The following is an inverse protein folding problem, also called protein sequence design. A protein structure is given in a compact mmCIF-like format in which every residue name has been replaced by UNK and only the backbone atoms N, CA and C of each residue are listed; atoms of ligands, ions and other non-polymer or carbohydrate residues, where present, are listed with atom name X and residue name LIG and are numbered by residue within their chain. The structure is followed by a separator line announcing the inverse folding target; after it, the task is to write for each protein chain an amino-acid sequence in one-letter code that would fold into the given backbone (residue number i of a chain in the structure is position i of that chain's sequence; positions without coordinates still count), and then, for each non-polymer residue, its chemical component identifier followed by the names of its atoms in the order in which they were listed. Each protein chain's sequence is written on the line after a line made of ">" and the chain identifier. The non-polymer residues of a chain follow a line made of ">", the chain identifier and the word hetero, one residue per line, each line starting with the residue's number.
data_IF_226363430683
#
_entry.id   IF_226363430683
#
_cell.length_a   1.000
_cell.length_b   1.000
_cell.length_c   1.000
_cell.angle_alpha   90.00
_cell.angle_beta   90.00
_cell.angle_gamma   90.00
#
_symmetry.space_group_name_H-M   'P 1'
#
loop_
_entity.id
_entity.type
_entity.pdbx_description
1 polymer ?
#
# COMPACT_ATOMS: atom_id res chain seq x y z
N UNK A 1 0.92 -11.03 -11.47
CA UNK A 1 0.39 -10.94 -10.48
C UNK A 1 0.02 -9.26 -10.30
N UNK A 2 -1.16 -8.95 -9.60
CA UNK A 2 -1.45 -7.35 -10.33
C UNK A 2 -0.33 -7.31 -8.97
N UNK A 3 -0.07 -5.64 -8.89
CA UNK A 3 0.21 -4.45 -8.82
C UNK A 3 -1.05 -3.51 -7.84
N UNK A 4 -1.31 -3.50 -6.74
CA UNK A 4 -1.82 -2.27 -6.19
C UNK A 4 -1.05 -1.00 -5.96
N UNK A 5 -1.29 0.07 -6.30
CA UNK A 5 -0.61 1.40 -6.16
C UNK A 5 -1.64 2.48 -5.94
N UNK A 6 -1.33 2.53 -4.45
CA UNK A 6 -1.98 3.82 -3.83
C UNK A 6 -1.31 4.84 -3.57
N UNK A 7 -1.48 5.94 -4.24
CA UNK A 7 -1.17 7.38 -4.42
C UNK A 7 -1.52 8.12 -3.83
N UNK A 8 -0.97 8.80 -2.54
CA UNK A 8 -1.73 9.69 -1.67
C UNK A 8 -1.00 10.69 -0.54
N UNK A 9 -1.66 11.81 0.08
CA UNK A 9 -0.86 12.91 0.39
C UNK A 9 -1.06 12.37 1.82
N UNK A 10 -0.27 13.25 3.06
CA UNK A 10 0.00 13.04 4.30
C UNK A 10 -0.81 14.33 4.86
N UNK A 11 -1.89 14.50 5.61
CA UNK A 11 -1.88 15.76 6.49
C UNK A 11 -0.87 16.46 6.97
N UNK A 12 -1.16 17.84 6.63
CA UNK A 12 0.02 19.00 6.90
C UNK A 12 0.22 18.10 8.44
N UNK A 13 1.21 18.55 9.18
CA UNK A 13 1.85 17.78 10.61
C UNK A 13 1.43 16.84 10.70
N UNK A 14 1.79 15.57 9.67
CA UNK A 14 1.52 14.31 10.04
C UNK A 14 2.77 13.76 9.52
N UNK A 15 3.73 14.03 9.15
CA UNK A 15 4.41 13.33 8.39
C UNK A 15 5.06 12.62 9.32
N UNK A 16 5.75 13.28 10.56
CA UNK A 16 6.38 12.39 11.55
C UNK A 16 5.46 11.17 12.30
N UNK A 17 4.33 11.37 12.21
CA UNK A 17 3.45 10.45 12.89
C UNK A 17 3.24 9.36 12.01
N UNK A 18 3.01 9.50 10.18
CA UNK A 18 3.57 8.35 9.48
C UNK A 18 4.06 7.52 9.53
N UNK A 19 5.84 8.17 9.45
CA UNK A 19 6.84 7.71 9.42
C UNK A 19 6.95 6.45 10.72
N UNK A 20 6.49 7.27 11.63
CA UNK A 20 6.61 6.21 13.10
C UNK A 20 5.97 5.14 12.60
N UNK A 21 4.34 5.16 12.34
CA UNK A 21 3.50 3.89 11.87
C UNK A 21 3.93 3.23 11.16
N UNK A 22 4.93 3.77 10.46
CA UNK A 22 4.99 2.68 8.85
C UNK A 22 6.37 1.93 9.35
N UNK A 23 7.88 2.47 10.45
CA UNK A 23 8.27 1.98 10.95
C UNK A 23 7.64 1.05 12.04
N UNK A 24 6.60 0.67 12.52
CA UNK A 24 6.25 -0.15 13.16
C UNK A 24 5.78 -1.06 12.42
N UNK A 25 4.56 -0.53 11.26
CA UNK A 25 3.76 -1.42 10.23
C UNK A 25 4.70 -2.24 9.39
N UNK A 26 5.71 -1.91 8.99
CA UNK A 26 6.44 -2.88 8.14
C UNK A 26 7.12 -3.71 8.78
N UNK A 27 7.85 -4.33 9.98
CA UNK A 27 8.09 -5.78 10.42
C UNK A 27 7.08 -6.35 11.37
N UNK A 28 5.79 -5.55 11.11
CA UNK A 28 4.63 -6.52 12.24
C UNK A 28 3.57 -6.60 11.78
N UNK A 29 2.78 -5.95 11.09
CA UNK A 29 1.74 -5.84 9.83
C UNK A 29 1.75 -6.24 8.85
N UNK A 30 2.60 -5.55 8.56
CA UNK A 30 2.94 -5.96 6.94
C UNK A 30 3.08 -7.54 6.89
N UNK A 31 4.42 -7.88 7.45
CA UNK A 31 4.60 -9.27 7.66
C UNK A 31 3.57 -10.56 8.16
N UNK A 32 2.06 -9.89 8.75
CA UNK A 32 1.44 -10.33 8.75
C UNK A 32 0.65 -10.87 7.83
N UNK A 33 0.19 -10.10 6.79
CA UNK A 33 -0.54 -9.83 5.89
C UNK A 33 0.63 -10.72 4.57
N UNK A 34 1.58 -10.90 4.82
CA UNK A 34 2.54 -11.60 3.81
C UNK A 34 2.06 -13.31 4.21
N UNK A 35 2.06 -13.34 5.02
CA UNK A 35 1.85 -14.60 5.98
C UNK A 35 0.85 -15.24 5.83
N UNK A 36 -0.28 -14.81 6.04
CA UNK A 36 -1.72 -14.68 6.02
C UNK A 36 -2.66 -14.70 4.38
N UNK A 37 -2.05 -13.65 3.93
CA UNK A 37 -2.97 -13.43 2.70
C UNK A 37 -2.08 -13.56 1.40
N UNK A 38 -0.56 -13.56 1.17
CA UNK A 38 0.29 -13.79 0.62
C UNK A 38 0.41 -11.76 -0.09
N UNK A 39 0.33 -11.29 0.75
CA UNK A 39 0.12 -9.72 0.21
C UNK A 39 1.55 -9.57 0.57
N UNK A 40 2.34 -8.69 -0.56
CA UNK A 40 4.05 -8.20 -0.87
C UNK A 40 4.17 -7.21 -0.45
N UNK A 41 4.26 -6.03 0.40
CA UNK A 41 4.41 -4.83 0.75
C UNK A 41 5.90 -4.89 -0.04
N UNK A 42 5.93 -4.23 -1.46
CA UNK A 42 6.65 -3.73 -2.04
C UNK A 42 7.89 -2.76 -1.55
N UNK A 43 7.05 -1.67 -0.99
CA UNK A 43 7.77 -0.39 -0.16
C UNK A 43 6.42 1.19 -0.14
N UNK A 44 7.34 2.40 0.66
CA UNK A 44 6.94 3.47 0.19
C UNK A 44 7.97 4.36 -0.38
N UNK A 45 7.29 5.08 -1.17
CA UNK A 45 8.80 5.93 -1.81
C UNK A 45 7.74 7.16 -2.16
N UNK A 46 8.59 8.10 -1.70
CA UNK A 46 8.19 9.80 -1.89
C UNK A 46 8.53 10.28 -3.71
N UNK A 47 7.40 10.70 -3.99
CA UNK A 47 6.82 11.22 -5.49
C UNK A 47 7.68 12.32 -5.67
N UNK A 48 8.96 12.43 -5.98
CA UNK A 48 9.69 14.04 -5.95
C UNK A 48 9.41 14.58 -6.60
N UNK A 49 8.65 14.45 -8.09
CA UNK A 49 8.47 15.36 -8.96
C UNK A 49 7.10 14.46 -10.21
N UNK A 50 6.11 15.64 -10.86
CA UNK A 50 5.98 15.08 -12.02
C UNK A 50 4.32 14.66 -11.38
N UNK A 51 3.99 15.15 -10.33
CA UNK A 51 2.59 14.82 -9.47
C UNK A 51 2.14 15.78 -8.30
N UNK A 52 0.91 15.43 -8.42
CA UNK A 52 0.28 16.08 -7.39
C UNK A 52 -0.04 15.27 -6.17
N UNK A 53 0.49 14.23 -6.01
CA UNK A 53 1.17 12.74 -5.07
C UNK A 53 2.00 13.17 -4.18
N UNK A 54 1.97 13.46 -3.47
CA UNK A 54 3.73 13.16 -2.23
C UNK A 54 4.48 11.78 -2.55
N UNK A 55 2.95 11.21 -2.29
CA UNK A 55 3.48 9.45 -1.56
C UNK A 55 3.06 8.36 -2.35
N UNK A 56 3.50 7.55 -2.33
CA UNK A 56 3.14 6.22 -3.46
C UNK A 56 3.54 5.14 -2.32
N UNK A 57 2.54 4.11 -2.27
CA UNK A 57 2.48 2.77 -1.32
C UNK A 57 2.58 1.91 -2.46
N UNK A 58 3.34 0.40 -2.56
CA UNK A 58 3.15 -0.43 -3.99
C UNK A 58 2.82 -1.82 -3.08
N UNK A 59 1.91 -2.43 -3.75
CA UNK A 59 1.78 -3.89 -3.11
C UNK A 59 1.94 -4.87 -4.33
N UNK A 60 2.10 -6.02 -3.78
CA UNK A 60 1.94 -7.36 -5.22
C UNK A 60 1.10 -8.20 -4.41
N UNK A 61 -0.23 -7.98 -5.11
CA UNK A 61 -1.07 -9.05 -4.86
C UNK A 61 -1.01 -10.56 -5.43
N UNK A 62 -1.09 -11.60 -4.20
CA UNK A 62 -1.04 -13.12 -5.37
C UNK A 62 -2.52 -13.62 -6.19
N UNK A 63 -3.83 -12.56 -5.86
CA UNK A 63 -4.82 -12.21 -6.88
C UNK A 63 -5.41 -11.48 -6.32
N UNK A 64 -6.68 -10.72 -7.41
CA UNK A 64 -7.50 -9.50 -6.81
C UNK A 64 -8.51 -9.91 -5.49
N UNK A 65 -8.96 -11.57 -5.66
CA UNK A 65 -9.60 -11.53 -4.44
C UNK A 65 -8.80 -11.43 -3.13
N UNK A 66 -7.95 -11.61 -2.78
CA UNK A 66 -7.36 -11.51 -1.94
C UNK A 66 -7.45 -10.19 -1.03
N UNK A 67 -8.18 -9.29 -1.87
CA UNK A 67 -8.75 -8.11 -1.07
C UNK A 67 -9.85 -8.04 -0.15
N UNK A 68 -10.93 -8.99 -1.09
CA UNK A 68 -12.23 -9.21 -0.04
C UNK A 68 -11.49 -9.74 1.25
N UNK A 69 -10.82 -10.66 1.14
CA UNK A 69 -10.34 -11.43 2.37
C UNK A 69 -9.86 -10.12 3.53
N UNK A 70 -9.07 -9.42 3.15
CA UNK A 70 -8.20 -8.19 3.84
C UNK A 70 -9.34 -7.17 4.28
N UNK A 71 -9.85 -7.02 3.19
CA UNK A 71 -11.05 -5.87 3.45
C UNK A 71 -12.31 -6.62 4.63
N UNK A 72 -12.76 -7.63 4.98
CA UNK A 72 -13.50 -8.36 6.03
C UNK A 72 -12.35 -9.16 7.17
N UNK A 73 -10.96 -8.30 7.63
CA UNK A 73 -10.26 -8.53 8.71
C UNK A 73 -10.54 -7.50 9.36
N UNK A 74 -11.11 -7.62 10.64
CA UNK A 74 -11.56 -6.48 11.24
C UNK A 74 -10.29 -5.38 11.31
N UNK A 75 -8.80 -6.36 12.34
CA UNK A 75 -8.36 -5.36 12.42
C UNK A 75 -7.55 -4.68 10.97
N UNK A 76 -7.41 -4.88 10.06
CA UNK A 76 -7.43 -4.50 8.55
C UNK A 76 -8.54 -3.37 8.49
N UNK A 77 -9.46 -3.39 8.52
CA UNK A 77 -10.26 -2.04 8.23
C UNK A 77 -10.24 -0.82 9.54
N UNK A 78 -9.73 -1.42 10.79
CA UNK A 78 -9.46 -0.40 11.56
C UNK A 78 -8.56 0.49 11.84
N UNK A 79 -7.41 -0.23 11.22
CA UNK A 79 -6.03 0.26 10.48
C UNK A 79 -6.55 1.62 9.67
N UNK A 80 -7.03 0.66 8.82
CA UNK A 80 -7.17 1.62 7.36
C UNK A 80 -8.57 2.90 7.32
N UNK A 81 -9.64 2.72 8.26
CA UNK A 81 -10.02 3.62 8.96
C UNK A 81 -9.39 5.18 9.58
N UNK A 82 -8.43 4.11 10.45
CA UNK A 82 -7.58 4.95 11.15
C UNK A 82 -6.87 6.28 10.46
N UNK A 83 -6.09 5.34 9.51
CA UNK A 83 -4.83 5.78 8.68
C UNK A 83 -6.12 7.19 8.09
N UNK A 84 -7.17 6.44 7.42
CA UNK A 84 -7.77 7.29 6.43
C UNK A 84 -7.96 8.83 6.73
N UNK A 85 -8.53 8.54 8.48
CA UNK A 85 -9.23 9.69 8.85
C UNK A 85 -8.44 10.48 9.63
N UNK A 86 -7.14 10.12 9.88
CA UNK A 86 -5.87 10.73 10.98
C UNK A 86 -4.82 10.63 10.36
N UNK A 87 -4.29 10.43 8.96
CA UNK A 87 -3.15 10.67 8.09
C UNK A 87 -3.25 11.15 6.94
N UNK A 88 -3.89 10.53 5.83
CA UNK A 88 -4.49 11.02 4.90
C UNK A 88 -5.34 12.07 4.38
N UNK A 89 -4.75 13.17 3.85
CA UNK A 89 -5.46 13.92 2.86
C UNK A 89 -6.26 13.63 1.60
N UNK A 90 -5.79 13.02 0.79
CA UNK A 90 -6.18 12.36 -0.37
C UNK A 90 -5.54 11.34 -0.82
N UNK A 91 -6.20 10.05 -1.33
CA UNK A 91 -5.53 9.03 -1.59
C UNK A 91 -6.32 8.71 -2.99
N UNK A 92 -5.69 7.81 -3.97
CA UNK A 92 -5.78 7.29 -5.27
C UNK A 92 -5.20 6.14 -5.87
N UNK A 93 -6.06 5.09 -5.71
CA UNK A 93 -5.80 3.73 -5.66
C UNK A 93 -5.84 3.57 -7.16
N UNK A 94 -4.67 2.57 -7.96
CA UNK A 94 -4.40 2.09 -9.45
C UNK A 94 -4.01 0.41 -9.13
N UNK A 95 -4.62 -0.28 -10.01
CA UNK A 95 -3.99 -1.80 -10.25
C UNK A 95 -3.34 -1.63 -11.53
N UNK A 96 -2.10 -2.55 -11.68
CA UNK A 96 -1.21 -2.79 -12.69
C UNK A 96 -1.16 -4.12 -12.88
N UNK A 97 -1.44 -4.65 -14.11
CA UNK A 97 -1.24 -6.05 -14.64
C UNK A 97 0.06 -6.13 -15.66
N UNK A 98 0.65 -7.14 -15.94
CA UNK A 98 1.60 -7.50 -16.93
C UNK A 98 0.65 -7.37 -18.24
N UNK A 99 0.76 -7.04 -19.13
CA UNK A 99 -0.06 -6.95 -20.16
C UNK A 99 0.22 -8.09 -21.20
N UNK A 100 1.45 -8.12 -21.18
CA UNK A 100 1.72 -9.57 -22.14
C UNK A 100 2.65 -10.77 -21.30
N UNK A 101 2.29 -10.87 -20.03
CA UNK A 101 2.43 -12.09 -19.11
C UNK A 101 4.04 -11.26 -18.43
N UNK A 102 4.62 -12.79 -17.91
CA UNK A 102 5.83 -11.74 -16.94
C UNK A 102 6.86 -11.67 -17.66
N UNK A 103 7.33 -12.49 -18.99
CA UNK A 103 8.50 -12.15 -19.29
C UNK A 103 8.45 -10.83 -19.88
N UNK A 104 7.58 -9.81 -19.86
CA UNK A 104 8.07 -8.24 -20.44
C UNK A 104 7.96 -7.35 -19.00
N UNK A 105 7.75 -7.84 -17.42
CA UNK A 105 8.73 -7.44 -16.32
C UNK A 105 9.69 -7.65 -16.10
N UNK A 106 10.47 -6.34 -16.12
CA UNK A 106 12.06 -6.35 -15.59
C UNK A 106 12.05 -7.79 -14.29
N UNK A 107 13.21 -8.55 -14.44
CA UNK A 107 13.94 -9.35 -13.17
C UNK A 107 15.01 -9.07 -13.42
N UNK A 108 15.66 -8.66 -12.54
CA UNK A 108 17.45 -8.18 -12.20
C UNK A 108 17.96 -9.81 -11.96
#
# INVERSE_FOLDING_TARGET
>A
MPLMVTFFNVRKGRDALFKRGMRHFFPNTARRYEKEYGIRFIGWFNVTEGSEWNNVLILDLPTYAVLDRLYDDPAARGLGHRVAETIFDKKHIIFLRERMGPDLVYKP
#
